data_IF_223846005587
#
_entry.id   IF_223846005587
#
_cell.length_a   1.000
_cell.length_b   1.000
_cell.length_c   1.000
_cell.angle_alpha   90.00
_cell.angle_beta   90.00
_cell.angle_gamma   90.00
#
_symmetry.space_group_name_H-M   'P 1'
#
loop_
_entity.id
_entity.type
_entity.pdbx_description
1 polymer ?
#
# COMPACT_ATOMS: atom_id res chain seq x y z
N UNK A 1 -22.38 6.57 -12.36
CA UNK A 1 -22.28 6.50 -10.92
C UNK A 1 -20.79 6.51 -10.80
N UNK A 2 -20.09 8.00 -10.42
CA UNK A 2 -18.95 8.21 -9.91
C UNK A 2 -18.59 7.26 -8.36
N UNK A 3 -18.29 6.13 -8.51
CA UNK A 3 -17.67 5.21 -7.16
C UNK A 3 -16.47 5.63 -7.06
N UNK A 4 -16.20 6.48 -5.83
CA UNK A 4 -15.16 7.36 -5.33
C UNK A 4 -15.19 6.37 -3.88
N UNK A 5 -13.60 5.85 -3.67
CA UNK A 5 -13.63 5.05 -2.87
C UNK A 5 -12.30 6.56 -1.67
N UNK A 6 -12.13 6.60 -1.14
CA UNK A 6 -11.85 7.02 -0.27
C UNK A 6 -11.11 6.75 1.28
N UNK A 7 -10.04 6.39 1.88
CA UNK A 7 -10.04 5.64 3.07
C UNK A 7 -8.81 6.22 4.00
N UNK A 8 -9.21 6.81 5.06
CA UNK A 8 -9.13 7.37 6.00
C UNK A 8 -8.37 6.07 7.02
N UNK A 9 -8.81 5.15 7.08
CA UNK A 9 -8.74 3.91 7.44
C UNK A 9 -7.12 3.27 7.23
N UNK A 10 -6.30 3.44 8.63
CA UNK A 10 -4.63 2.89 8.71
C UNK A 10 -4.36 1.26 7.69
N UNK A 11 -5.31 0.47 7.42
CA UNK A 11 -5.04 -0.17 5.93
C UNK A 11 -6.27 -0.58 5.14
N UNK A 12 -6.66 0.65 4.93
CA UNK A 12 -8.44 0.40 3.72
C UNK A 12 -7.48 0.60 2.28
N UNK A 13 -6.80 1.43 2.01
CA UNK A 13 -6.35 1.81 0.81
C UNK A 13 -6.00 0.11 0.36
N UNK A 14 -5.00 -0.67 0.55
CA UNK A 14 -4.87 -1.92 0.06
C UNK A 14 -6.38 -2.67 0.16
N UNK A 15 -7.18 -2.05 0.69
CA UNK A 15 -8.71 -3.02 0.65
C UNK A 15 -9.24 -2.45 -0.22
N UNK A 16 -8.91 -1.47 -0.82
CA UNK A 16 -10.11 -0.75 -2.18
C UNK A 16 -9.25 -1.17 -3.14
N UNK A 17 -8.03 -1.26 -3.29
CA UNK A 17 -7.44 -1.37 -4.65
C UNK A 17 -7.31 -3.07 -4.54
N UNK A 18 -7.88 -4.29 -3.85
CA UNK A 18 -7.67 -5.28 -3.69
C UNK A 18 -9.44 -5.38 -4.08
N UNK A 19 -10.29 -4.76 -4.35
CA UNK A 19 -11.83 -4.58 -4.61
C UNK A 19 -11.52 -4.11 -6.47
N UNK A 20 -10.68 -3.45 -6.12
CA UNK A 20 -10.28 -2.65 -7.94
C UNK A 20 -9.65 -3.89 -8.58
N UNK A 21 -8.83 -4.45 -7.83
CA UNK A 21 -8.74 -5.70 -8.91
C UNK A 21 -9.07 -6.72 -8.63
N UNK A 22 -9.74 -7.45 -7.79
CA UNK A 22 -11.00 -8.30 -8.32
C UNK A 22 -12.04 -8.35 -8.68
N UNK A 23 -12.86 -7.35 -8.30
CA UNK A 23 -14.11 -7.17 -8.94
C UNK A 23 -13.96 -5.84 -10.09
N UNK A 24 -13.59 -4.77 -9.85
CA UNK A 24 -13.81 -3.23 -10.05
C UNK A 24 -15.43 -3.02 -10.97
N UNK A 25 -16.24 -3.54 -10.52
CA UNK A 25 -18.14 -3.65 -10.77
C UNK A 25 -18.83 -3.70 -9.91
N UNK A 26 -19.51 -2.50 -9.13
CA UNK A 26 -19.02 -1.31 -10.67
C UNK A 26 -18.18 -0.56 -10.69
N UNK A 27 -17.68 -0.28 -11.40
CA UNK A 27 -16.01 0.34 -11.81
C UNK A 27 -15.69 1.50 -11.41
N UNK A 28 -14.30 1.80 -10.93
CA UNK A 28 -13.88 2.89 -9.81
C UNK A 28 -13.34 3.48 -10.70
N UNK A 29 -12.82 5.06 -10.79
CA UNK A 29 -12.60 5.94 -11.30
C UNK A 29 -11.07 6.79 -11.20
N UNK A 30 -11.42 6.89 -9.88
CA UNK A 30 -9.81 7.40 -9.60
C UNK A 30 -9.96 6.78 -8.07
N UNK A 31 -8.75 6.31 -7.85
CA UNK A 31 -8.52 5.14 -6.44
C UNK A 31 -7.58 6.25 -5.63
N UNK A 32 -7.62 7.13 -4.53
CA UNK A 32 -6.88 7.80 -3.43
C UNK A 32 -6.88 7.20 -2.16
N UNK A 33 -5.49 6.84 -1.53
CA UNK A 33 -5.12 6.08 -1.14
C UNK A 33 -4.05 6.84 0.09
N UNK A 34 -4.30 6.58 1.35
CA UNK A 34 -3.69 8.18 2.03
C UNK A 34 -3.40 7.02 3.26
N UNK A 35 -1.33 7.04 3.04
CA UNK A 35 -0.99 6.57 4.25
C UNK A 35 -1.06 5.03 4.28
N UNK A 36 -1.44 4.05 3.24
CA UNK A 36 -1.38 3.02 2.92
C UNK A 36 -0.53 2.01 2.54
N UNK A 37 -0.81 0.48 3.04
CA UNK A 37 0.53 -0.28 3.02
C UNK A 37 0.67 -0.98 1.90
N UNK A 38 0.71 -1.07 0.49
CA UNK A 38 0.89 -0.87 -1.10
C UNK A 38 1.85 -2.76 -0.43
N UNK A 39 2.97 -2.62 -0.07
CA UNK A 39 3.73 -3.72 -0.16
C UNK A 39 3.85 -4.24 1.52
N UNK A 40 3.00 -4.31 1.87
CA UNK A 40 2.66 -4.11 3.72
C UNK A 40 3.74 -3.61 4.58
N UNK A 41 3.82 -4.44 5.75
CA UNK A 41 4.64 -3.44 6.77
C UNK A 41 5.71 -4.71 7.54
N UNK A 42 6.82 -4.57 7.84
CA UNK A 42 7.62 -5.41 8.41
C UNK A 42 8.10 -5.31 9.77
N UNK A 43 7.00 -4.38 10.33
CA UNK A 43 7.46 -4.02 12.17
C UNK A 43 6.26 -3.42 12.73
N UNK A 44 6.14 -4.31 13.76
CA UNK A 44 4.94 -3.55 14.64
C UNK A 44 5.37 -2.28 15.87
N UNK A 45 4.71 -1.56 16.19
CA UNK A 45 5.18 -0.21 17.08
C UNK A 45 6.28 -1.08 18.09
N UNK A 46 6.90 -0.41 18.05
CA UNK A 46 7.95 -0.39 18.95
C UNK A 46 7.58 -0.33 20.96
N UNK A 47 8.36 -0.71 21.52
CA UNK A 47 8.48 -1.23 22.66
C UNK A 47 8.98 0.11 23.64
N UNK A 48 8.79 0.68 24.48
CA UNK A 48 9.93 1.29 25.50
C UNK A 48 10.84 0.92 25.48
N UNK A 49 11.85 1.78 25.64
CA UNK A 49 13.04 0.96 26.06
C UNK A 49 13.67 0.36 27.05
N UNK A 50 14.00 -0.40 27.44
CA UNK A 50 14.03 -1.41 28.90
C UNK A 50 12.58 -2.33 29.43
N UNK A 51 11.85 -2.20 28.18
CA UNK A 51 10.61 -2.98 28.50
C UNK A 51 10.72 -4.79 27.82
N UNK A 52 11.53 -5.16 29.09
CA UNK A 52 11.81 -6.90 28.19
C UNK A 52 10.59 -7.49 27.63
N UNK A 53 9.34 -7.39 28.55
CA UNK A 53 8.01 -8.35 28.49
C UNK A 53 7.45 -7.59 26.91
N UNK A 54 7.35 -6.77 27.08
CA UNK A 54 7.19 -6.18 25.42
C UNK A 54 7.90 -6.59 24.30
N UNK A 55 9.14 -6.62 24.87
CA UNK A 55 10.02 -7.34 23.42
C UNK A 55 10.00 -8.22 23.06
N UNK A 56 9.78 -9.25 24.36
CA UNK A 56 9.45 -10.71 24.20
C UNK A 56 8.21 -11.02 23.32
N UNK A 57 7.11 -10.23 23.68
CA UNK A 57 5.94 -10.78 23.39
C UNK A 57 5.96 -10.10 21.78
N UNK A 58 6.32 -8.83 21.47
CA UNK A 58 6.66 -8.49 19.81
C UNK A 58 7.42 -9.29 19.25
N UNK A 59 8.51 -9.88 19.84
CA UNK A 59 9.44 -10.83 19.12
C UNK A 59 8.07 -12.28 18.71
N UNK A 60 7.51 -12.72 19.72
CA UNK A 60 6.72 -14.04 19.72
C UNK A 60 5.17 -13.85 18.95
N UNK A 61 5.17 -12.55 18.54
CA UNK A 61 3.81 -12.03 18.16
C UNK A 61 4.17 -11.75 16.37
N UNK A 62 5.43 -11.68 15.69
CA UNK A 62 6.46 -11.10 14.63
C UNK A 62 6.38 -12.75 14.11
N UNK A 63 6.38 -13.93 15.37
CA UNK A 63 6.75 -15.27 14.92
C UNK A 63 5.72 -15.76 14.58
N UNK A 64 4.21 -15.13 14.60
CA UNK A 64 3.41 -15.99 14.80
C UNK A 64 2.53 -15.19 13.77
N UNK A 65 3.29 -14.36 13.19
CA UNK A 65 1.82 -13.76 11.62
C UNK A 65 1.76 -14.51 10.82
N UNK A 66 2.69 -15.15 10.39
CA UNK A 66 2.63 -16.26 9.42
C UNK A 66 1.60 -17.92 9.86
N UNK A 67 1.10 -17.94 11.02
CA UNK A 67 0.65 -19.01 11.02
C UNK A 67 -0.99 -18.82 10.92
N UNK A 68 -1.56 -20.40 10.81
CA UNK A 68 -3.01 -20.73 9.98
C UNK A 68 -3.99 -19.60 11.04
N UNK A 69 -3.80 -19.63 11.91
CA UNK A 69 -4.74 -18.72 12.83
C UNK A 69 -4.52 -17.31 12.67
N UNK A 70 -3.20 -17.06 12.75
CA UNK A 70 -3.00 -15.37 12.75
C UNK A 70 -3.61 -14.94 11.17
N UNK A 71 -3.33 -15.60 10.55
CA UNK A 71 -3.82 -15.36 9.11
C UNK A 71 -5.23 -15.73 8.70
N UNK A 72 -6.48 -16.01 9.91
CA UNK A 72 -7.45 -16.22 9.40
C UNK A 72 -7.85 -15.32 10.21
N UNK A 73 -7.77 -15.07 11.28
CA UNK A 73 -8.37 -14.23 12.50
C UNK A 73 -7.49 -12.76 12.84
N UNK A 74 -6.66 -12.51 12.35
CA UNK A 74 -5.90 -11.14 12.25
C UNK A 74 -5.86 -10.43 10.98
N UNK A 75 -6.21 -9.19 11.23
CA UNK A 75 -5.82 -8.24 9.62
C UNK A 75 -4.80 -7.82 9.57
N UNK A 76 -4.21 -7.68 10.30
CA UNK A 76 -2.41 -7.26 10.00
C UNK A 76 -1.79 -7.99 9.61
N UNK A 77 -1.69 -9.24 10.15
CA UNK A 77 -1.38 -10.27 9.79
C UNK A 77 -1.46 -10.97 8.05
N UNK A 78 -2.42 -10.26 7.28
CA UNK A 78 -2.79 -10.20 6.42
C UNK A 78 -2.25 -9.45 5.04
N UNK A 79 -1.11 -8.32 5.86
CA UNK A 79 -0.60 -7.63 5.00
C UNK A 79 1.08 -7.33 5.66
N UNK A 80 1.60 -8.38 6.72
CA UNK A 80 2.70 -8.08 7.40
C UNK A 80 3.44 -8.98 6.31
N UNK A 81 4.64 -8.74 5.78
CA UNK A 81 5.77 -9.00 5.21
C UNK A 81 6.71 -8.31 5.84
N UNK A 82 7.89 -9.12 5.92
CA UNK A 82 9.33 -8.95 6.05
C UNK A 82 10.08 -9.60 4.82
N UNK A 83 10.71 -8.90 4.00
CA UNK A 83 11.27 -9.23 2.99
C UNK A 83 12.80 -9.09 3.35
N UNK A 84 13.14 -8.67 4.69
CA UNK A 84 14.41 -9.43 4.79
C UNK A 84 15.48 -10.15 5.24
N UNK A 85 14.43 -10.85 5.65
CA UNK A 85 14.84 -12.59 6.52
C UNK A 85 14.40 -13.14 5.39
N UNK A 86 14.96 -14.52 4.69
CA UNK A 86 14.69 -15.60 3.88
C UNK A 86 13.63 -16.42 4.02
N UNK A 87 13.94 -16.70 5.65
CA UNK A 87 12.74 -17.11 6.78
C UNK A 87 11.40 -16.69 6.36
N UNK A 88 11.73 -15.83 6.94
CA UNK A 88 10.12 -14.66 7.09
C UNK A 88 9.63 -14.29 5.65
N UNK A 89 10.27 -14.05 4.69
CA UNK A 89 9.73 -14.13 3.35
C UNK A 89 9.17 -15.50 2.81
N UNK A 90 9.83 -16.47 3.17
CA UNK A 90 9.22 -17.85 2.16
C UNK A 90 7.68 -18.13 3.40
N UNK A 91 8.05 -17.48 4.12
CA UNK A 91 6.91 -18.04 5.59
C UNK A 91 5.59 -17.03 4.88
N UNK A 92 5.81 -15.68 4.41
CA UNK A 92 4.88 -14.68 3.99
C UNK A 92 4.74 -15.24 2.72
N UNK A 93 5.20 -15.68 1.57
CA UNK A 93 4.34 -16.48 0.20
C UNK A 93 4.14 -17.93 0.48
N UNK A 94 4.32 -18.40 1.48
CA UNK A 94 3.31 -19.47 2.01
C UNK A 94 2.46 -19.54 2.62
N UNK A 95 1.96 -18.59 3.41
CA UNK A 95 1.01 -18.66 4.16
C UNK A 95 -0.21 -17.19 4.13
N UNK A 96 0.51 -16.26 3.59
CA UNK A 96 -0.20 -15.04 2.75
C UNK A 96 -1.34 -15.17 2.11
N UNK A 97 -2.48 -14.77 2.33
CA UNK A 97 -3.57 -15.12 1.43
C UNK A 97 -4.34 -13.85 0.90
N UNK A 98 -4.27 -12.79 1.11
CA UNK A 98 -4.00 -11.14 0.79
C UNK A 98 -3.44 -10.37 0.07
N UNK A 99 -1.92 -10.13 0.54
CA UNK A 99 -1.13 -8.94 0.05
C UNK A 99 -0.16 -10.03 -0.75
N UNK A 100 -0.13 -11.22 -0.57
CA UNK A 100 1.23 -12.06 -1.81
C UNK A 100 -0.27 -12.17 -2.38
N UNK A 101 -1.33 -12.67 -2.80
CA UNK A 101 -2.69 -12.55 -3.89
C UNK A 101 -2.80 -11.45 -4.98
N UNK A 102 -2.96 -10.13 -4.06
CA UNK A 102 -3.47 -8.83 -4.77
C UNK A 102 -2.00 -8.14 -5.07
N UNK A 103 -0.50 -8.61 -4.80
CA UNK A 103 0.33 -8.40 -5.36
C UNK A 103 1.25 -9.47 -6.67
N UNK A 104 0.10 -10.27 -6.84
CA UNK A 104 0.58 -11.41 -7.60
C UNK A 104 2.07 -11.80 -7.40
N UNK A 105 2.23 -12.09 -6.23
CA UNK A 105 3.23 -12.47 -5.65
C UNK A 105 3.48 -14.38 -5.78
N UNK A 106 2.55 -14.61 -5.68
CA UNK A 106 1.80 -16.34 -5.76
C UNK A 106 1.86 -16.76 -7.05
N UNK A 107 1.61 -18.05 -7.41
CA UNK A 107 1.26 -18.89 -8.81
C UNK A 107 0.25 -18.32 -9.08
N UNK A 108 -0.89 -18.72 -7.56
CA UNK A 108 -2.20 -18.84 -7.75
C UNK A 108 -3.21 -17.71 -8.07
N UNK A 109 -2.18 -16.41 -8.59
CA UNK A 109 -2.67 -14.75 -8.49
C UNK A 109 -3.86 -14.48 -9.82
N UNK A 110 -4.63 -14.17 -9.87
CA UNK A 110 -5.03 -13.59 -11.26
C UNK A 110 -4.84 -12.86 -11.92
N UNK A 111 -2.82 -12.81 -11.86
CA UNK A 111 -2.31 -11.60 -13.03
C UNK A 111 -3.16 -10.61 -13.94
N UNK A 112 -3.69 -11.38 -14.49
CA UNK A 112 -4.38 -10.78 -16.13
C UNK A 112 -5.43 -9.96 -15.83
N UNK A 113 -6.53 -10.09 -14.68
CA UNK A 113 -7.58 -9.92 -14.39
C UNK A 113 -7.30 -8.44 -13.13
N UNK A 114 -6.58 -8.86 -12.59
CA UNK A 114 -5.85 -7.57 -11.78
C UNK A 114 -4.97 -6.49 -12.37
N UNK A 115 -4.36 -6.94 -13.70
CA UNK A 115 -3.92 -5.56 -14.55
C UNK A 115 -4.76 -5.28 -15.04
N UNK A 116 -5.52 -5.81 -15.48
CA UNK A 116 -6.68 -5.40 -16.71
C UNK A 116 -7.67 -4.28 -15.93
N UNK A 117 -7.93 -4.82 -14.48
CA UNK A 117 -8.91 -4.15 -13.49
C UNK A 117 -8.19 -2.67 -13.06
N UNK A 118 -6.93 -2.58 -12.72
CA UNK A 118 -6.18 -1.85 -12.00
C UNK A 118 -5.77 -0.52 -13.05
N UNK A 119 -5.48 -1.22 -14.38
CA UNK A 119 -4.70 -0.45 -15.37
C UNK A 119 -6.07 0.42 -16.32
N UNK A 120 -7.32 0.18 -15.69
CA UNK A 120 -8.68 0.80 -15.97
C UNK A 120 -8.55 2.68 -15.32
N UNK A 121 -8.38 2.18 -14.20
CA UNK A 121 -8.33 3.43 -13.73
C UNK A 121 -7.95 4.78 -14.18
N UNK A 122 -8.77 5.73 -14.02
CA UNK A 122 -8.22 7.12 -14.35
C UNK A 122 -6.88 7.98 -13.82
N UNK A 123 -7.26 7.24 -12.63
CA UNK A 123 -6.23 7.94 -11.43
C UNK A 123 -5.57 6.95 -10.59
N UNK A 124 -4.71 7.36 -9.95
CA UNK A 124 -3.97 6.70 -8.70
C UNK A 124 -3.72 7.35 -7.82
N UNK A 125 -3.73 8.09 -7.00
CA UNK A 125 -3.41 8.74 -6.14
C UNK A 125 -2.97 8.36 -4.78
N UNK A 126 -1.36 8.30 -4.81
CA UNK A 126 -0.74 7.59 -3.40
C UNK A 126 -0.18 8.76 -2.67
N UNK A 127 -0.65 8.34 -1.36
CA UNK A 127 -0.42 9.82 -0.42
C UNK A 127 0.25 9.15 0.78
N UNK A 128 1.17 10.08 0.97
CA UNK A 128 2.35 9.45 2.17
C UNK A 128 2.47 10.44 3.02
N UNK A 129 2.99 10.26 4.08
CA UNK A 129 2.92 10.85 5.43
C UNK A 129 4.18 10.96 5.85
N UNK A 130 4.98 12.14 5.80
CA UNK A 130 6.07 12.43 5.79
C UNK A 130 7.30 11.99 7.05
N UNK A 131 5.74 12.18 8.11
CA UNK A 131 6.45 12.00 9.77
C UNK A 131 5.89 10.27 10.01
N UNK A 132 5.26 9.30 9.18
CA UNK A 132 4.78 8.29 9.37
C UNK A 132 5.64 6.96 10.19
N UNK A 133 5.32 7.23 11.48
CA UNK A 133 5.74 5.86 12.01
C UNK A 133 5.02 4.82 12.59
N UNK A 134 4.10 4.16 11.60
CA UNK A 134 3.35 3.68 12.10
C UNK A 134 3.29 2.29 10.74
N UNK A 135 3.63 2.79 9.56
CA UNK A 135 3.42 2.34 8.36
C UNK A 135 5.19 2.00 8.47
N UNK A 136 6.01 0.94 8.60
CA UNK A 136 7.01 0.84 8.78
C UNK A 136 7.60 -0.01 7.37
N UNK A 137 8.05 0.08 6.17
CA UNK A 137 8.34 1.41 5.78
C UNK A 137 7.19 2.30 5.09
N UNK A 138 7.30 3.28 5.99
CA UNK A 138 6.24 4.28 4.94
C UNK A 138 6.38 4.21 3.50
N UNK A 139 6.97 4.06 3.11
CA UNK A 139 6.94 3.88 1.62
C UNK A 139 6.77 2.88 0.82
N UNK A 140 5.79 1.82 1.80
CA UNK A 140 5.01 1.33 1.17
C UNK A 140 3.67 1.63 0.93
N UNK A 141 4.12 3.24 0.95
CA UNK A 141 2.18 3.99 0.87
C UNK A 141 2.39 4.33 -0.76
N UNK A 142 3.94 3.96 -1.23
CA UNK A 142 4.17 4.57 -2.95
C UNK A 142 4.53 3.17 -3.02
N UNK A 143 4.02 2.26 -3.05
CA UNK A 143 4.74 0.54 -3.19
C UNK A 143 6.11 0.40 -3.45
N UNK A 144 6.86 1.39 -2.14
CA UNK A 144 8.43 1.02 -1.68
C UNK A 144 8.19 0.03 -0.49
N UNK A 145 9.46 -0.64 -0.39
CA UNK A 145 9.98 -1.89 -0.02
C UNK A 145 11.35 -2.28 0.23
N UNK A 146 11.36 -2.92 1.82
CA UNK A 146 12.92 -2.94 1.71
C UNK A 146 13.32 -4.30 0.92
N UNK A 147 14.52 -4.11 0.28
CA UNK A 147 15.20 -5.09 -0.82
C UNK A 147 14.58 -6.37 0.03
N UNK A 148 14.43 -7.26 -0.81
CA UNK A 148 14.16 -8.82 -0.66
C UNK A 148 15.72 -9.09 -0.83
N UNK A 149 16.10 -10.36 0.09
CA UNK A 149 16.41 -11.01 0.31
C UNK A 149 16.35 -12.19 -0.73
N UNK A 150 17.35 -12.46 -1.15
CA UNK A 150 17.99 -13.84 -2.04
C UNK A 150 17.44 -15.05 -1.35
N UNK A 151 16.39 -15.55 -1.46
CA UNK A 151 15.59 -17.02 -1.11
C UNK A 151 16.37 -18.32 -1.41
N UNK A 152 17.50 -18.03 -1.88
CA UNK A 152 18.73 -19.18 -2.04
C UNK A 152 19.52 -19.12 -0.95
N UNK A 153 19.23 -18.41 -0.11
CA UNK A 153 20.53 -18.09 1.08
C UNK A 153 19.58 -18.39 2.14
N UNK A 154 19.59 -19.36 2.44
CA UNK A 154 18.64 -19.67 4.21
C UNK A 154 19.29 -18.46 5.00
N UNK A 155 20.61 -18.22 5.52
CA UNK A 155 20.42 -17.26 6.22
C UNK A 155 20.52 -15.97 5.99
N UNK A 156 20.28 -15.47 4.88
CA UNK A 156 20.31 -14.36 4.46
C UNK A 156 19.54 -13.30 5.40
N UNK A 157 20.42 -12.04 5.66
CA UNK A 157 19.78 -11.17 6.30
C UNK A 157 19.84 -9.86 5.64
N UNK A 158 18.66 -9.15 5.45
CA UNK A 158 18.68 -8.30 4.84
C UNK A 158 19.20 -6.37 5.15
N UNK A 159 19.92 -5.86 4.58
CA UNK A 159 20.25 -4.32 5.14
C UNK A 159 18.48 -3.74 5.10
N UNK A 160 18.72 -2.47 5.38
CA UNK A 160 17.43 -1.51 6.00
C UNK A 160 17.44 -0.41 4.23
N UNK A 161 17.37 -1.29 3.05
CA UNK A 161 17.79 -0.35 2.03
C UNK A 161 15.93 -0.34 1.48
N UNK A 162 15.74 0.67 0.87
CA UNK A 162 14.52 0.85 0.68
C UNK A 162 14.47 0.92 -0.81
N UNK A 163 13.52 0.10 -1.83
CA UNK A 163 13.48 0.02 -2.70
C UNK A 163 12.69 0.79 -3.29
N UNK A 164 12.62 1.38 -3.82
CA UNK A 164 11.17 2.19 -4.87
C UNK A 164 10.33 1.68 -5.40
N UNK A 165 9.11 2.00 -5.16
CA UNK A 165 7.84 1.01 -7.17
C UNK A 165 8.76 0.43 -8.38
N UNK A 166 9.56 1.45 -8.36
CA UNK A 166 9.77 1.57 -10.31
C UNK A 166 10.92 0.53 -10.40
N UNK A 167 11.45 -0.02 -9.32
CA UNK A 167 12.91 -1.12 -9.08
C UNK A 167 12.52 -2.21 -8.56
N UNK A 168 11.00 -2.58 -8.06
CA UNK A 168 10.41 -4.28 -7.37
C UNK A 168 10.14 -4.52 -8.78
N UNK A 169 9.86 -5.97 -8.48
CA UNK A 169 9.31 -7.02 -9.43
C UNK A 169 7.79 -6.96 -9.84
N UNK A 170 7.12 -6.00 -9.14
CA UNK A 170 5.77 -5.74 -9.36
C UNK A 170 5.40 -4.72 -10.02
N UNK A 171 6.14 -3.74 -10.38
CA UNK A 171 6.37 -2.90 -11.36
C UNK A 171 7.23 -3.23 -12.64
N UNK A 172 8.37 -4.27 -12.50
CA UNK A 172 9.58 -4.55 -13.90
C UNK A 172 8.81 -5.10 -14.23
N UNK A 173 8.08 -6.65 -14.03
CA UNK A 173 7.23 -7.44 -15.08
C UNK A 173 5.59 -7.39 -14.83
N UNK A 174 5.00 -6.07 -14.32
CA UNK A 174 4.05 -5.24 -14.61
C UNK A 174 2.77 -6.31 -14.24
N UNK A 175 2.86 -7.17 -13.13
CA UNK A 175 2.08 -7.68 -12.62
C UNK A 175 0.53 -7.38 -13.06
N UNK A 176 0.20 -6.23 -11.47
CA UNK A 176 -0.83 -5.39 -11.49
C UNK A 176 -1.33 -4.64 -12.50
N UNK A 177 -0.01 -4.35 -13.35
CA UNK A 177 -0.71 -2.83 -14.77
C UNK A 177 -0.24 -1.99 -13.49
N UNK A 178 0.82 -1.92 -12.32
CA UNK A 178 1.60 0.00 -12.43
C UNK A 178 2.32 0.49 -12.95
N UNK A 179 3.07 -0.60 -14.04
CA UNK A 179 3.59 0.04 -15.18
C UNK A 179 3.07 0.92 -16.10
N UNK A 180 2.28 -0.01 -16.53
CA UNK A 180 0.86 0.65 -17.54
C UNK A 180 0.47 2.09 -17.18
N UNK A 181 -0.31 1.69 -15.79
CA UNK A 181 -1.00 2.96 -15.18
C UNK A 181 -0.02 4.51 -14.97
N UNK A 182 1.62 4.24 -14.16
CA UNK A 182 2.42 4.68 -14.65
C UNK A 182 2.74 5.30 -15.77
N UNK A 183 3.08 5.04 -17.18
CA UNK A 183 3.91 5.25 -18.18
C UNK A 183 2.62 5.90 -18.89
N UNK A 184 1.17 5.66 -18.78
CA UNK A 184 0.25 6.65 -19.00
C UNK A 184 -0.05 7.83 -18.15
N UNK A 185 1.02 8.18 -17.56
CA UNK A 185 0.38 9.20 -16.71
C UNK A 185 -0.58 9.20 -15.51
N UNK A 186 -0.78 8.16 -15.04
CA UNK A 186 -2.34 7.99 -14.28
C UNK A 186 -2.02 7.73 -12.47
N UNK A 187 -0.37 7.41 -12.25
CA UNK A 187 -0.07 7.46 -11.59
C UNK A 187 0.33 8.65 -10.31
N UNK A 188 0.06 9.18 -9.19
CA UNK A 188 0.36 10.73 -8.57
C UNK A 188 0.97 10.44 -7.36
N UNK A 189 2.03 10.99 -7.33
CA UNK A 189 2.92 10.36 -6.15
C UNK A 189 2.26 11.55 -4.85
N UNK A 190 1.93 12.01 -4.13
CA UNK A 190 1.54 13.22 -3.31
C UNK A 190 2.05 13.04 -1.46
N UNK A 191 2.87 13.82 -0.81
CA UNK A 191 3.21 14.04 0.51
C UNK A 191 2.56 14.94 1.40
N UNK A 192 1.95 14.07 2.11
CA UNK A 192 1.36 15.26 3.38
C UNK A 192 2.34 15.68 4.58
N UNK A 193 2.38 16.80 4.86
CA UNK A 193 3.26 16.85 6.08
C UNK A 193 2.63 16.63 7.34
N UNK A 194 3.34 15.96 8.01
CA UNK A 194 2.55 15.30 9.51
C UNK A 194 2.71 13.46 9.88
N UNK A 195 2.05 13.29 10.58
CA UNK A 195 2.13 12.02 11.87
C UNK A 195 1.20 11.37 10.94
N UNK A 196 0.81 9.96 10.70
CA UNK A 196 0.20 9.04 9.92
C UNK A 196 -1.73 9.34 10.64
N UNK A 197 -2.17 9.65 8.87
CA UNK A 197 -3.70 10.10 9.33
C UNK A 197 -3.71 11.12 10.20
N UNK A 198 -2.68 12.00 10.55
CA UNK A 198 -3.11 13.58 10.69
C UNK A 198 -2.74 14.55 9.58
N UNK A 199 -3.93 14.57 8.74
CA UNK A 199 -4.39 15.04 7.65
C UNK A 199 -5.15 16.83 7.51
N UNK A 200 -3.72 17.70 7.45
CA UNK A 200 -4.21 18.59 7.20
C UNK A 200 -5.57 18.72 6.07
N UNK A 201 -6.27 20.12 6.30
CA UNK A 201 -7.52 20.16 4.98
C UNK A 201 -6.61 20.56 4.25
N UNK A 202 -5.32 21.19 3.97
CA UNK A 202 -4.89 21.92 2.84
C UNK A 202 -4.13 20.94 1.83
N UNK A 203 -3.84 19.60 2.51
CA UNK A 203 -3.58 18.25 1.91
C UNK A 203 -4.63 17.57 0.92
N UNK A 204 -5.79 17.19 1.87
CA UNK A 204 -6.31 15.94 1.00
C UNK A 204 -7.37 17.15 0.30
N UNK A 205 -7.94 18.05 0.91
CA UNK A 205 -9.35 18.72 0.13
C UNK A 205 -9.34 19.16 -1.34
N UNK A 206 -7.52 19.22 -1.85
CA UNK A 206 -7.40 19.79 -3.10
C UNK A 206 -7.32 18.12 -4.02
N UNK A 207 -6.69 17.20 -3.28
CA UNK A 207 -6.36 16.15 -3.79
C UNK A 207 -8.08 15.78 -4.30
N UNK A 208 -9.01 15.99 -3.29
CA UNK A 208 -10.51 15.55 -3.64
C UNK A 208 -10.91 15.76 -4.34
N UNK A 209 -10.92 17.57 -4.32
CA UNK A 209 -11.57 17.93 -5.27
C UNK A 209 -11.08 17.88 -6.56
N UNK A 210 -9.85 18.08 -6.83
CA UNK A 210 -9.12 17.69 -8.20
C UNK A 210 -9.29 16.59 -9.03
N UNK A 211 -9.86 14.98 -7.91
CA UNK A 211 -9.43 13.72 -8.55
C UNK A 211 -11.10 13.20 -8.33
N UNK A 212 -11.86 13.72 -7.30
CA UNK A 212 -13.38 13.24 -7.57
C UNK A 212 -14.44 14.52 -7.46
N UNK A 213 -14.07 15.45 -8.40
CA UNK A 213 -14.40 16.91 -8.65
C UNK A 213 -15.48 16.25 -10.12
N UNK A 214 -16.58 16.27 -9.81
CA UNK A 214 -17.87 16.10 -11.56
C UNK A 214 -17.39 16.83 -12.86
N UNK A 215 -17.04 15.53 -13.46
CA UNK A 215 -16.65 16.31 -14.76
C UNK A 215 -17.75 17.10 -15.18
N UNK A 216 -18.69 17.18 -15.23
CA UNK A 216 -19.90 17.66 -15.68
C UNK A 216 -19.82 19.38 -15.61
N UNK A 217 -18.86 19.81 -14.65
CA UNK A 217 -18.59 21.13 -14.82
C UNK A 217 -17.06 21.37 -15.43
N UNK A 218 -16.67 21.56 -16.13
CA UNK A 218 -15.12 22.14 -16.54
C UNK A 218 -14.85 22.97 -15.93
N UNK A 219 -14.45 23.17 -14.26
CA UNK A 219 -14.05 24.12 -13.44
C UNK A 219 -12.23 24.33 -13.78
N UNK A 220 -11.96 25.45 -14.25
CA UNK A 220 -10.32 25.40 -14.64
C UNK A 220 -9.31 25.51 -13.28
N UNK A 221 -8.67 25.15 -13.85
CA UNK A 221 -7.19 25.17 -12.42
C UNK A 221 -7.77 27.15 -11.48
N UNK A 222 -7.88 28.02 -12.25
CA UNK A 222 -8.83 28.79 -11.41
C UNK A 222 -9.52 28.73 -10.22
N UNK A 223 -10.72 28.20 -10.64
CA UNK A 223 -11.73 27.47 -9.50
C UNK A 223 -11.67 27.27 -8.27
N UNK A 224 -10.10 26.32 -8.59
CA UNK A 224 -9.84 25.44 -7.35
C UNK A 224 -9.29 26.36 -6.34
N UNK A 225 -8.46 27.25 -6.79
CA UNK A 225 -7.81 28.06 -5.96
C UNK A 225 -8.91 29.42 -4.82
N UNK A 226 -9.81 29.57 -5.58
CA UNK A 226 -11.10 30.75 -4.96
C UNK A 226 -11.80 29.72 -4.08
N UNK A 227 -11.94 27.83 -4.30
CA UNK A 227 -12.27 27.29 -3.09
C UNK A 227 -11.84 26.97 -2.09
N UNK A 228 -10.26 27.27 -2.02
CA UNK A 228 -9.49 26.52 -0.88
C UNK A 228 -8.91 28.30 -0.14
N UNK A 229 -9.95 29.14 -0.26
CA UNK A 229 -9.51 30.32 0.11
C UNK A 229 -10.64 30.70 1.18
N UNK A 230 -11.48 30.20 1.13
CA UNK A 230 -12.77 30.31 2.20
C UNK A 230 -12.86 29.22 3.35
#
# INVERSE_FOLDING_TARGET
MDLMLLDFLKAGGQFLRAYVERYNNPPIRSLLTFGSQHMGISDLPGCKPGDFLCWLARNTALRGMYTNYAQSHIVQAQYFRDPRNAHDLQSYLAANTFLADINSEIPDADEKLYKKNLASLDALVLVLFSEDKTVVPKESGWFGSYKPVNLSEPDAMGDEVIVPMRQQPIYKDDRIGLRTLDEAGKIHFKACEGAHMRISDDCWKPLVLKYCGDRRGGKSDEDISDLLIQ
#
